data_IF_933435532115
#
_entry.id   IF_933435532115
#
_cell.length_a   1.000
_cell.length_b   1.000
_cell.length_c   1.000
_cell.angle_alpha   90.00
_cell.angle_beta   90.00
_cell.angle_gamma   90.00
#
_symmetry.space_group_name_H-M   'P 1'
#
loop_
_entity.id
_entity.type
_entity.pdbx_description
1 polymer ?
#
# COMPACT_ATOMS: atom_id res chain seq x y z
N UNK A 1 14.10 18.12 -3.76
CA UNK A 1 13.96 16.37 -3.28
C UNK A 1 13.00 16.73 -2.46
N UNK A 2 13.20 17.07 -1.18
CA UNK A 2 12.62 17.44 0.35
C UNK A 2 11.11 17.94 0.24
N UNK A 3 10.70 18.65 -1.01
CA UNK A 3 9.93 19.71 -1.30
C UNK A 3 8.66 18.77 -1.68
N UNK A 4 9.32 17.63 -2.86
CA UNK A 4 8.58 17.07 -3.52
C UNK A 4 7.60 15.54 -2.78
N UNK A 5 9.22 14.87 -2.30
CA UNK A 5 8.88 14.32 -1.32
C UNK A 5 7.29 14.11 -0.39
N UNK A 6 8.05 15.47 0.26
CA UNK A 6 6.92 15.76 1.34
C UNK A 6 5.61 15.90 1.02
N UNK A 7 5.18 16.84 -0.18
CA UNK A 7 3.76 17.04 -1.05
C UNK A 7 3.29 15.51 -0.89
N UNK A 8 3.93 14.76 -1.68
CA UNK A 8 3.53 13.52 -2.19
C UNK A 8 2.90 12.36 -1.11
N UNK A 9 3.94 12.97 -0.22
CA UNK A 9 3.28 11.68 1.47
C UNK A 9 2.29 12.14 2.35
N UNK A 10 1.98 13.84 2.09
CA UNK A 10 1.19 14.63 2.65
C UNK A 10 -0.31 13.97 1.69
N UNK A 11 -0.33 13.66 0.20
CA UNK A 11 -1.64 13.17 -0.28
C UNK A 11 -1.60 11.82 -0.15
N UNK A 12 -0.76 10.93 -0.18
CA UNK A 12 -1.30 9.64 -0.40
C UNK A 12 -0.56 8.79 0.64
N UNK A 13 -0.09 9.34 1.60
CA UNK A 13 0.31 8.68 2.93
C UNK A 13 2.13 8.32 2.67
N UNK A 14 2.66 7.39 3.99
CA UNK A 14 3.82 7.40 3.52
C UNK A 14 4.29 6.04 3.10
N UNK A 15 3.49 4.96 3.25
CA UNK A 15 3.68 3.71 2.56
C UNK A 15 3.30 3.58 1.46
N UNK A 16 2.81 4.66 0.77
CA UNK A 16 2.94 4.42 -0.63
C UNK A 16 3.04 5.34 -2.14
N UNK A 17 4.12 6.15 -1.17
CA UNK A 17 5.59 6.45 -2.06
C UNK A 17 6.49 5.53 -2.07
N UNK A 18 6.85 5.20 -2.88
CA UNK A 18 8.30 4.18 -3.13
C UNK A 18 9.81 4.57 -3.19
N UNK A 19 9.65 5.26 -4.69
CA UNK A 19 11.27 5.19 -5.41
C UNK A 19 10.79 6.65 -6.06
N UNK A 20 11.18 7.80 -5.56
CA UNK A 20 11.46 9.34 -5.98
C UNK A 20 12.91 9.33 -6.63
N UNK A 21 12.78 9.49 -8.33
CA UNK A 21 14.13 9.75 -8.59
C UNK A 21 13.81 11.28 -9.44
N UNK A 22 14.41 12.14 -9.31
CA UNK A 22 14.80 13.32 -9.34
C UNK A 22 16.54 13.40 -10.25
N UNK A 23 16.29 13.76 -11.34
CA UNK A 23 17.60 14.07 -12.06
C UNK A 23 17.37 15.30 -13.05
N UNK A 24 18.47 16.35 -12.28
CA UNK A 24 18.45 17.57 -12.54
C UNK A 24 19.76 17.67 -12.96
N UNK A 25 19.97 18.02 -14.74
CA UNK A 25 20.94 18.30 -15.17
C UNK A 25 20.79 20.28 -15.50
N UNK A 26 22.01 20.56 -15.76
CA UNK A 26 22.55 22.06 -15.86
C UNK A 26 21.34 22.96 -16.69
N UNK A 27 20.60 22.20 -17.75
CA UNK A 27 19.05 23.11 -18.54
C UNK A 27 17.98 22.18 -18.43
N UNK A 28 17.87 21.29 -17.63
CA UNK A 28 16.59 20.58 -17.49
C UNK A 28 16.27 19.52 -16.22
N UNK A 29 15.09 19.54 -15.97
CA UNK A 29 14.37 18.55 -14.62
C UNK A 29 13.73 17.50 -15.04
N UNK A 30 14.10 16.31 -14.87
CA UNK A 30 13.24 15.10 -15.12
C UNK A 30 13.21 14.29 -13.77
N UNK A 31 11.79 14.34 -13.45
CA UNK A 31 11.21 13.52 -12.50
C UNK A 31 10.67 12.36 -12.74
N UNK A 32 10.65 10.85 -12.06
CA UNK A 32 10.09 10.28 -11.56
C UNK A 32 9.50 9.54 -10.98
N UNK A 33 7.92 9.57 -10.65
CA UNK A 33 7.60 8.96 -9.40
C UNK A 33 6.59 7.83 -9.11
N UNK A 34 6.51 6.48 -8.24
CA UNK A 34 6.24 5.33 -8.90
C UNK A 34 5.08 5.86 -7.11
N UNK A 35 4.14 5.62 -7.68
CA UNK A 35 2.46 5.40 -6.78
C UNK A 35 2.20 4.15 -6.70
N UNK A 36 2.35 3.30 -5.34
CA UNK A 36 1.17 1.97 -5.21
C UNK A 36 0.06 2.33 -4.71
N UNK A 37 -0.83 1.11 -5.66
CA UNK A 37 -2.05 1.34 -5.01
C UNK A 37 -2.31 0.85 -3.20
N UNK A 38 -3.76 0.34 -3.48
CA UNK A 38 -3.85 -0.25 -1.96
C UNK A 38 -4.28 -1.75 -1.85
N UNK A 39 -4.21 -1.78 -0.69
CA UNK A 39 -4.89 -3.60 -0.80
C UNK A 39 -5.80 -3.46 0.42
N UNK A 40 -6.73 -4.32 0.09
CA UNK A 40 -7.85 -4.64 1.29
C UNK A 40 -8.13 -5.77 1.07
N UNK A 41 -8.25 -6.20 2.42
CA UNK A 41 -8.39 -7.58 3.15
C UNK A 41 -10.16 -7.67 2.42
N UNK A 42 -10.93 -9.29 1.86
CA UNK A 42 -11.60 -9.49 1.98
C UNK A 42 -12.77 -9.99 3.01
N UNK A 43 -13.99 -9.66 3.34
CA UNK A 43 -14.98 -9.90 4.20
C UNK A 43 -16.04 -10.84 3.42
N UNK A 44 -16.34 -11.94 4.12
CA UNK A 44 -17.63 -12.32 3.74
C UNK A 44 -18.75 -11.16 4.20
N UNK A 45 -20.45 -11.76 3.78
CA UNK A 45 -21.80 -11.08 4.14
C UNK A 45 -21.78 -11.30 5.76
N UNK A 46 -20.84 -11.76 6.37
CA UNK A 46 -20.63 -12.01 7.85
C UNK A 46 -20.11 -11.04 8.93
N UNK A 47 -18.95 -10.71 7.90
CA UNK A 47 -17.81 -9.91 8.52
C UNK A 47 -16.39 -10.76 8.57
N UNK A 48 -16.46 -11.49 8.73
CA UNK A 48 -15.53 -12.62 8.81
C UNK A 48 -14.35 -12.26 6.96
N UNK A 49 -13.49 -12.60 7.70
CA UNK A 49 -12.06 -12.41 6.64
C UNK A 49 -12.28 -13.53 5.43
N UNK A 50 -12.24 -13.66 4.28
CA UNK A 50 -12.06 -14.67 3.79
C UNK A 50 -10.98 -14.99 3.26
N UNK A 51 -10.60 -16.21 3.31
CA UNK A 51 -9.49 -17.14 3.57
C UNK A 51 -9.70 -17.87 2.28
N UNK A 52 -8.06 -17.69 2.14
CA UNK A 52 -7.93 -18.36 0.71
C UNK A 52 -7.85 -20.21 0.82
N UNK A 53 -7.97 -21.10 -0.02
CA UNK A 53 -7.63 -22.38 0.47
C UNK A 53 -6.24 -23.02 0.89
N UNK A 54 -5.31 -22.10 0.66
CA UNK A 54 -3.98 -22.04 0.98
C UNK A 54 -3.75 -21.16 2.31
N UNK A 55 -4.66 -21.21 3.18
CA UNK A 55 -4.79 -20.55 4.29
C UNK A 55 -4.23 -18.87 4.50
N UNK A 56 -4.44 -18.07 3.60
CA UNK A 56 -4.03 -16.35 3.10
C UNK A 56 -5.63 -15.81 3.37
N UNK A 57 -5.04 -14.74 4.57
CA UNK A 57 -6.01 -13.92 4.08
C UNK A 57 -6.28 -13.24 2.31
N UNK A 58 -7.92 -13.15 1.79
CA UNK A 58 -7.91 -12.97 0.42
C UNK A 58 -7.79 -11.68 0.79
N UNK A 59 -6.76 -11.06 -0.24
CA UNK A 59 -6.45 -9.22 -0.54
C UNK A 59 -6.96 -8.80 -1.78
N UNK A 60 -7.52 -7.47 -2.19
CA UNK A 60 -7.68 -7.22 -3.33
C UNK A 60 -6.67 -6.13 -3.59
N UNK A 61 -6.24 -5.82 -4.76
CA UNK A 61 -5.53 -4.66 -4.94
C UNK A 61 -6.08 -4.09 -5.84
N UNK A 62 -6.23 -2.60 -4.88
CA UNK A 62 -6.78 -1.65 -5.63
C UNK A 62 -5.90 -0.70 -6.21
N UNK A 63 -5.86 -0.69 -7.57
CA UNK A 63 -5.02 0.77 -8.29
C UNK A 63 -4.96 1.80 -8.11
N UNK A 64 -3.92 2.97 -8.05
CA UNK A 64 -4.39 4.29 -7.89
C UNK A 64 -5.27 4.86 -9.28
N UNK A 65 -6.07 5.18 -9.09
CA UNK A 65 -7.34 6.09 -10.07
C UNK A 65 -6.92 6.76 -11.11
N UNK A 66 -6.84 6.55 -12.64
CA UNK A 66 -6.02 7.77 -13.32
C UNK A 66 -6.12 9.43 -12.89
N UNK A 67 -7.02 9.52 -12.38
CA UNK A 67 -7.55 11.41 -11.73
C UNK A 67 -6.64 11.32 -10.73
N UNK A 68 -6.20 10.38 -10.09
CA UNK A 68 -5.07 10.80 -8.89
C UNK A 68 -3.86 10.90 -9.48
N UNK A 69 -3.87 10.09 -10.25
CA UNK A 69 -2.62 10.26 -11.13
C UNK A 69 -2.03 11.16 -11.80
N UNK A 70 -3.17 12.20 -12.67
CA UNK A 70 -3.13 12.92 -12.78
C UNK A 70 -2.85 14.27 -12.21
N UNK A 71 -3.33 14.32 -11.14
CA UNK A 71 -3.48 15.13 -9.53
C UNK A 71 -1.69 15.03 -8.79
N UNK A 72 -1.76 13.98 -8.86
CA UNK A 72 0.11 13.93 -9.00
C UNK A 72 1.17 14.35 -9.26
N UNK A 73 0.61 14.52 -10.68
CA UNK A 73 1.29 14.77 -11.82
C UNK A 73 1.55 16.35 -11.75
N UNK A 74 0.46 16.87 -11.99
CA UNK A 74 0.38 18.52 -11.47
C UNK A 74 0.86 18.96 -10.27
N UNK A 75 0.44 18.34 -9.24
CA UNK A 75 1.23 18.42 -7.99
C UNK A 75 2.81 18.29 -8.15
N UNK A 76 3.38 17.43 -8.31
CA UNK A 76 4.90 17.60 -8.67
C UNK A 76 5.04 18.16 -9.57
N UNK A 77 4.61 18.68 -10.62
CA UNK A 77 5.29 19.97 -11.53
C UNK A 77 4.96 20.96 -11.04
N UNK A 78 4.22 21.61 -10.38
CA UNK A 78 4.01 22.84 -9.73
C UNK A 78 5.09 22.67 -8.59
N UNK A 79 5.54 21.71 -7.97
CA UNK A 79 6.54 21.81 -6.84
C UNK A 79 8.05 21.75 -7.07
N UNK A 80 7.66 21.17 -8.70
CA UNK A 80 9.36 21.59 -9.08
C UNK A 80 9.53 22.66 -10.02
N UNK A 81 8.28 24.00 -10.58
CA UNK A 81 8.22 24.77 -11.36
C UNK A 81 8.99 24.05 -12.67
N UNK A 82 7.82 23.49 -13.04
CA UNK A 82 7.95 22.45 -14.37
C UNK A 82 8.31 23.64 -15.62
N UNK A 83 9.08 23.00 -16.49
CA UNK A 83 8.99 23.90 -17.54
C UNK A 83 9.18 23.06 -18.66
N UNK A 84 8.07 23.05 -19.71
CA UNK A 84 7.93 21.95 -21.22
C UNK A 84 9.33 23.24 -22.06
N UNK A 85 8.99 24.49 -21.76
CA UNK A 85 10.42 24.75 -22.87
C UNK A 85 12.27 24.46 -22.65
N UNK A 86 11.95 24.01 -20.98
CA UNK A 86 13.03 23.81 -20.88
C UNK A 86 13.58 22.01 -21.39
N UNK A 87 12.44 21.56 -21.83
CA UNK A 87 12.43 20.29 -22.03
C UNK A 87 12.25 19.69 -20.70
N UNK A 88 12.01 19.92 -19.60
CA UNK A 88 11.50 19.36 -18.19
C UNK A 88 10.48 18.21 -18.47
N UNK A 89 10.68 17.08 -18.22
CA UNK A 89 9.76 15.90 -18.03
C UNK A 89 9.45 15.09 -16.33
N UNK A 90 8.19 15.08 -16.04
CA UNK A 90 7.54 14.35 -14.90
C UNK A 90 6.50 13.30 -15.44
N UNK A 91 6.88 11.97 -14.80
CA UNK A 91 6.26 10.59 -14.99
C UNK A 91 5.85 10.55 -13.94
N UNK A 92 4.42 9.87 -13.80
CA UNK A 92 3.73 9.29 -12.65
C UNK A 92 3.04 8.17 -12.79
N UNK A 93 3.60 7.28 -12.41
CA UNK A 93 3.02 5.78 -12.57
C UNK A 93 2.49 4.59 -11.64
N UNK A 94 1.64 4.08 -11.95
CA UNK A 94 1.00 3.33 -10.80
C UNK A 94 2.09 1.97 -10.93
N UNK A 95 2.71 1.25 -9.82
CA UNK A 95 3.44 -0.04 -10.22
C UNK A 95 3.20 -0.19 -8.97
N UNK A 96 2.76 -1.61 -8.64
CA UNK A 96 2.35 -2.57 -7.44
C UNK A 96 4.04 -2.92 -7.40
N UNK A 97 3.58 -2.54 -5.51
CA UNK A 97 4.72 -3.01 -4.59
C UNK A 97 4.39 -4.80 -4.62
N UNK A 98 6.10 -5.21 -4.25
CA UNK A 98 5.90 -6.47 -3.44
C UNK A 98 5.48 -6.20 -2.14
N UNK A 99 4.31 -7.23 -1.26
CA UNK A 99 4.14 -6.84 0.00
C UNK A 99 4.24 -7.75 0.54
N UNK A 100 4.63 -9.27 -0.56
CA UNK A 100 4.03 -10.60 0.27
C UNK A 100 5.17 -10.69 1.29
N UNK A 101 6.37 -10.12 2.08
CA UNK A 101 6.70 -10.20 3.07
C UNK A 101 5.71 -9.60 4.53
N UNK A 102 5.34 -8.65 4.20
CA UNK A 102 3.98 -8.15 4.94
C UNK A 102 2.75 -9.49 5.40
N UNK A 103 2.03 -9.49 4.00
CA UNK A 103 1.07 -10.29 4.15
C UNK A 103 1.16 -11.80 4.74
N UNK A 104 2.57 -12.17 5.03
CA UNK A 104 3.16 -13.50 5.49
C UNK A 104 2.88 -13.17 6.57
N UNK A 105 3.40 -12.01 7.25
CA UNK A 105 3.72 -11.69 8.54
C UNK A 105 2.00 -11.47 9.45
N UNK A 106 1.36 -10.56 8.55
CA UNK A 106 0.20 -10.55 8.70
C UNK A 106 -0.86 -12.07 9.15
N UNK A 107 -0.54 -12.59 8.47
CA UNK A 107 -1.15 -14.18 8.06
C UNK A 107 -0.81 -15.14 9.02
N UNK A 108 0.11 -15.17 9.33
CA UNK A 108 0.83 -15.65 10.66
C UNK A 108 0.24 -15.12 12.34
N UNK A 109 0.55 -13.86 12.13
CA UNK A 109 -0.22 -13.59 13.28
C UNK A 109 -1.69 -13.96 13.62
N UNK A 110 -2.37 -13.53 12.42
CA UNK A 110 -4.26 -14.27 12.69
C UNK A 110 -3.87 -15.73 12.78
N UNK A 111 -3.46 -16.58 12.24
CA UNK A 111 -3.26 -17.96 12.27
C UNK A 111 -2.92 -18.32 13.98
N UNK A 112 -1.76 -17.81 14.11
CA UNK A 112 -1.69 -17.84 16.04
C UNK A 112 -2.56 -17.16 16.79
N UNK A 113 -3.39 -16.15 16.45
CA UNK A 113 -4.23 -15.59 17.28
C UNK A 113 -5.33 -16.31 17.27
N UNK A 114 -5.84 -17.38 15.99
CA UNK A 114 -6.58 -18.74 16.09
C UNK A 114 -6.63 -19.73 16.69
N UNK A 115 -5.16 -19.96 16.37
CA UNK A 115 -4.93 -20.95 17.83
C UNK A 115 -4.85 -20.82 18.76
N UNK A 116 -4.60 -19.37 19.16
CA UNK A 116 -4.79 -19.13 20.67
C UNK A 116 -6.55 -19.21 21.14
N UNK A 117 -7.29 -18.75 20.68
CA UNK A 117 -8.65 -18.71 20.72
C UNK A 117 -9.21 -20.36 20.74
N UNK A 118 -8.77 -20.98 19.84
CA UNK A 118 -9.33 -22.37 19.82
C UNK A 118 -8.50 -23.08 21.38
N UNK A 119 -7.79 -22.89 21.83
CA UNK A 119 -7.62 -23.31 22.65
C UNK A 119 -7.59 -23.18 23.70
N UNK A 120 -7.84 -21.74 23.87
CA UNK A 120 -9.03 -21.38 25.19
C UNK A 120 -10.52 -21.91 25.12
N UNK A 121 -10.88 -21.63 24.74
CA UNK A 121 -12.00 -22.78 24.14
C UNK A 121 -12.16 -23.78 24.48
N UNK A 122 -11.46 -24.44 23.74
CA UNK A 122 -11.20 -26.46 24.41
C UNK A 122 -10.63 -26.24 25.69
N UNK A 123 -9.91 -25.22 25.72
CA UNK A 123 -9.98 -25.64 27.83
C UNK A 123 -10.95 -25.33 28.55
N UNK A 124 -11.62 -23.82 28.16
CA UNK A 124 -12.92 -23.92 29.04
C UNK A 124 -14.12 -25.00 29.16
N UNK A 125 -14.11 -25.54 27.66
CA UNK A 125 -14.93 -26.55 27.66
C UNK A 125 -15.00 -28.06 28.33
N UNK A 126 -13.60 -27.98 28.26
CA UNK A 126 -13.12 -29.13 29.24
C UNK A 126 -12.77 -28.93 30.71
N UNK A 127 -13.01 -27.80 31.14
CA UNK A 127 -13.40 -27.54 32.98
C UNK A 127 -14.95 -27.33 33.04
N UNK A 128 -16.08 -27.34 32.21
CA UNK A 128 -16.91 -27.50 32.45
C UNK A 128 -17.75 -28.85 32.21
N UNK A 129 -16.66 -29.75 31.24
CA UNK A 129 -17.24 -31.14 31.34
C UNK A 129 -16.68 -31.67 33.09
N UNK A 130 -15.74 -30.97 34.07
CA UNK A 130 -15.62 -32.19 34.88
C UNK A 130 -16.14 -31.44 36.16
N UNK A 131 -16.92 -30.62 36.57
CA UNK A 131 -17.51 -29.64 37.06
C UNK A 131 -19.22 -30.01 36.79
#
# INVERSE_FOLDING_TARGET
RAKVWNALQQTFGNDRVGDLYIKIDIDRITVSVNIDGTWKKKYDENGDLIITPSGAIEREYIPVSKEDLETATLLVQNAIGYDRSRGDNVSVVCIQFDRNEQFEKEDEAYRRQQQKRQRSIAGMRRQWERD
#
